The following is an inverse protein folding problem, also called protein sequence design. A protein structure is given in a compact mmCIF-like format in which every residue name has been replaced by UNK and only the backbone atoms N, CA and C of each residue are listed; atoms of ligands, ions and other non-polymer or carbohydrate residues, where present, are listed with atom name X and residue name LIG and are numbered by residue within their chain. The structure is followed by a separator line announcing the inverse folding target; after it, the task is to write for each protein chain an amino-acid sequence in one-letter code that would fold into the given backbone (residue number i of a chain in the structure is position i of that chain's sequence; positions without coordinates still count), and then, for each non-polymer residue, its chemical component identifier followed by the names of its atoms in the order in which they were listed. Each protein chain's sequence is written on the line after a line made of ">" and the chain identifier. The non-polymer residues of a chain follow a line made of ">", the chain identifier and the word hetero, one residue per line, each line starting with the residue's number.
data_IF_080855717038
#
_entry.id   IF_080855717038
#
_cell.length_a   1.000
_cell.length_b   1.000
_cell.length_c   1.000
_cell.angle_alpha   90.00
_cell.angle_beta   90.00
_cell.angle_gamma   90.00
#
_symmetry.space_group_name_H-M   'P 1'
#
loop_
_entity.id
_entity.type
_entity.pdbx_description
1 polymer ?
#
# COMPACT_ATOMS: atom_id res chain seq x y z
N UNK A 1 -47.16 37.14 -19.63
CA UNK A 1 -46.42 35.65 -19.98
C UNK A 1 -44.72 35.71 -19.34
N UNK A 2 -44.62 35.24 -18.07
CA UNK A 2 -43.34 35.44 -17.91
C UNK A 2 -43.25 33.88 -17.82
N UNK A 3 -42.24 33.10 -18.46
CA UNK A 3 -41.67 31.69 -18.66
C UNK A 3 -40.79 31.54 -17.86
N UNK A 4 -41.26 30.95 -16.47
CA UNK A 4 -40.09 30.67 -15.74
C UNK A 4 -39.47 29.53 -16.07
N UNK A 5 -37.97 29.91 -16.63
CA UNK A 5 -37.23 28.86 -17.08
C UNK A 5 -36.44 29.00 -15.49
N UNK A 6 -37.18 26.97 -15.39
CA UNK A 6 -36.42 26.34 -14.44
C UNK A 6 -35.03 25.83 -14.55
N UNK A 7 -34.37 26.21 -14.40
CA UNK A 7 -32.61 25.98 -14.25
C UNK A 7 -32.73 24.41 -13.30
N UNK A 8 -32.97 23.37 -14.27
CA UNK A 8 -32.68 21.85 -13.26
C UNK A 8 -30.97 22.17 -13.10
N UNK A 9 -30.81 22.08 -11.59
CA UNK A 9 -30.02 22.56 -11.07
C UNK A 9 -29.04 20.66 -11.25
N UNK A 10 -27.69 20.69 -12.38
CA UNK A 10 -26.93 19.79 -12.49
C UNK A 10 -26.31 19.49 -10.56
N UNK A 11 -27.24 19.34 -10.31
CA UNK A 11 -26.24 18.69 -8.75
C UNK A 11 -25.52 17.23 -9.29
N UNK A 12 -24.49 17.59 -8.63
CA UNK A 12 -23.69 16.36 -9.07
C UNK A 12 -24.31 15.39 -8.76
N UNK A 13 -24.64 14.47 -9.07
CA UNK A 13 -25.51 13.05 -9.13
C UNK A 13 -24.23 12.57 -9.22
N UNK A 14 -24.00 12.35 -7.34
CA UNK A 14 -23.18 10.87 -7.04
C UNK A 14 -23.37 9.63 -8.07
N UNK A 15 -22.36 9.83 -8.63
CA UNK A 15 -22.57 8.48 -10.20
C UNK A 15 -23.23 7.13 -8.80
N UNK A 16 -24.07 6.69 -9.12
CA UNK A 16 -24.21 5.32 -8.82
C UNK A 16 -23.69 4.37 -9.17
N UNK A 17 -22.95 4.35 -10.18
CA UNK A 17 -21.59 3.89 -10.37
C UNK A 17 -20.26 3.92 -9.33
N UNK A 18 -20.22 4.98 -8.79
CA UNK A 18 -19.17 5.37 -7.77
C UNK A 18 -19.31 4.20 -6.37
N UNK A 19 -20.49 4.53 -6.19
CA UNK A 19 -21.21 3.42 -4.82
C UNK A 19 -20.67 2.08 -5.15
N UNK A 20 -21.48 1.82 -6.47
CA UNK A 20 -21.09 0.23 -6.71
C UNK A 20 -19.73 -0.16 -7.06
N UNK A 21 -18.96 0.27 -7.42
CA UNK A 21 -17.52 0.15 -7.22
C UNK A 21 -16.71 0.06 -5.87
N UNK A 22 -17.37 0.61 -5.10
CA UNK A 22 -17.29 0.60 -3.58
C UNK A 22 -17.28 -1.04 -2.85
N UNK A 23 -18.28 -1.37 -3.60
CA UNK A 23 -19.01 -2.85 -3.30
C UNK A 23 -17.95 -3.97 -4.00
N UNK A 24 -17.58 -3.43 -4.96
CA UNK A 24 -16.87 -4.48 -6.05
C UNK A 24 -15.39 -4.30 -5.20
N UNK A 25 -14.54 -3.29 -4.91
CA UNK A 25 -13.41 -3.03 -4.14
C UNK A 25 -13.66 -3.73 -3.34
N UNK A 26 -14.17 -4.26 -1.83
CA UNK A 26 -14.40 -5.11 -1.33
C UNK A 26 -14.10 -6.06 -0.68
N UNK A 27 -14.89 -7.22 -2.55
CA UNK A 27 -14.61 -8.30 -3.01
C UNK A 27 -13.55 -8.14 -3.73
N UNK A 28 -12.87 -7.67 -3.96
CA UNK A 28 -11.43 -7.84 -4.86
C UNK A 28 -10.50 -8.94 -4.24
N UNK A 29 -10.42 -10.30 -4.48
CA UNK A 29 -9.47 -10.76 -4.02
C UNK A 29 -7.71 -11.09 -4.57
N UNK A 30 -6.78 -11.28 -4.14
CA UNK A 30 -5.70 -11.71 -4.70
C UNK A 30 -5.63 -13.04 -5.17
N UNK A 31 -5.57 -13.36 -6.25
CA UNK A 31 -5.40 -15.05 -7.04
C UNK A 31 -4.00 -15.19 -6.14
N UNK A 32 -4.02 -16.67 -5.41
CA UNK A 32 -3.30 -17.73 -4.55
C UNK A 32 -2.01 -17.33 -5.38
N UNK A 33 -1.97 -18.07 -6.78
CA UNK A 33 -1.33 -18.50 -7.54
C UNK A 33 -0.77 -17.71 -8.39
N UNK A 34 -1.40 -16.85 -9.38
CA UNK A 34 -0.82 -15.68 -9.99
C UNK A 34 -0.69 -14.63 -9.46
N UNK A 35 -1.05 -14.37 -8.21
CA UNK A 35 -0.52 -13.12 -7.64
C UNK A 35 -1.28 -12.11 -8.23
N UNK A 36 -2.37 -11.97 -8.70
CA UNK A 36 -3.42 -10.91 -9.34
C UNK A 36 -4.26 -10.83 -8.81
N UNK A 37 -4.71 -9.38 -9.06
CA UNK A 37 -6.03 -9.26 -8.43
C UNK A 37 -7.21 -9.54 -9.74
N UNK A 38 -8.43 -10.32 -9.19
CA UNK A 38 -9.25 -10.87 -9.63
C UNK A 38 -10.21 -10.02 -10.63
N UNK A 39 -9.58 -8.76 -10.55
CA UNK A 39 -10.44 -7.48 -11.57
C UNK A 39 -9.33 -6.51 -11.88
N UNK A 40 -9.48 -7.03 -13.48
CA UNK A 40 -8.65 -6.51 -14.57
C UNK A 40 -7.87 -5.18 -14.39
N UNK A 41 -9.68 -4.31 -14.19
CA UNK A 41 -9.42 -2.62 -14.15
C UNK A 41 -8.19 -2.21 -13.05
N UNK A 42 -8.54 -2.87 -11.49
CA UNK A 42 -7.62 -2.68 -10.47
C UNK A 42 -6.05 -3.14 -10.47
N UNK A 43 -6.10 -4.51 -11.46
CA UNK A 43 -4.75 -4.81 -11.91
C UNK A 43 -4.21 -3.75 -12.97
N UNK A 44 -4.52 -3.11 -13.89
CA UNK A 44 -4.20 -2.05 -14.64
C UNK A 44 -3.87 -1.19 -13.84
N UNK A 45 -4.70 -0.28 -12.92
CA UNK A 45 -4.48 0.54 -11.87
C UNK A 45 -3.42 0.61 -11.43
N UNK A 46 -3.30 -0.37 -10.45
CA UNK A 46 -1.96 -1.22 -9.19
C UNK A 46 -0.87 -0.94 -10.28
N UNK A 47 -0.87 -1.41 -11.83
CA UNK A 47 0.29 -1.68 -12.63
C UNK A 47 0.66 -0.40 -12.60
N UNK A 48 -0.35 0.62 -13.31
CA UNK A 48 0.15 1.90 -13.59
C UNK A 48 0.79 2.70 -12.63
N UNK A 49 0.24 2.88 -11.80
CA UNK A 49 0.27 3.36 -9.94
C UNK A 49 1.30 3.48 -9.47
N UNK A 50 1.35 2.03 -8.92
CA UNK A 50 2.46 1.33 -8.18
C UNK A 50 3.96 1.01 -9.25
N UNK A 51 3.80 0.18 -9.69
CA UNK A 51 4.61 -0.94 -10.31
C UNK A 51 5.06 0.00 -10.88
N UNK A 52 5.11 0.75 -12.80
CA UNK A 52 5.52 1.21 -13.96
C UNK A 52 6.45 2.36 -13.38
N UNK A 53 5.72 3.43 -11.99
CA UNK A 53 6.71 4.25 -12.17
C UNK A 53 8.01 4.36 -11.32
N UNK A 54 8.19 3.21 -10.09
CA UNK A 54 9.11 2.58 -9.96
C UNK A 54 10.09 2.31 -10.07
N UNK A 55 9.14 0.84 -11.11
CA UNK A 55 10.14 0.18 -11.94
C UNK A 55 11.16 0.91 -13.02
N UNK A 56 10.63 1.82 -13.13
CA UNK A 56 11.47 2.92 -13.88
C UNK A 56 12.86 3.63 -13.61
N UNK A 57 11.95 4.24 -12.16
CA UNK A 57 13.28 5.02 -11.41
C UNK A 57 14.44 3.66 -11.16
N UNK A 58 13.86 2.66 -10.43
CA UNK A 58 14.64 1.48 -10.07
C UNK A 58 15.83 0.96 -11.08
N UNK A 59 15.36 0.95 -12.49
CA UNK A 59 15.85 -0.02 -12.97
C UNK A 59 17.08 1.08 -13.90
N UNK A 60 17.04 2.14 -13.77
CA UNK A 60 18.27 3.44 -14.11
C UNK A 60 19.47 3.00 -13.41
N UNK A 61 19.40 2.96 -11.85
CA UNK A 61 21.15 2.49 -10.97
C UNK A 61 21.62 1.27 -11.83
N UNK A 62 20.48 0.39 -12.04
CA UNK A 62 21.26 -0.88 -12.66
C UNK A 62 21.66 -1.27 -14.16
N UNK A 63 20.74 -0.36 -15.04
CA UNK A 63 21.82 -0.11 -16.36
C UNK A 63 22.64 0.52 -16.22
N UNK A 64 22.47 1.56 -15.18
CA UNK A 64 23.81 2.46 -15.12
C UNK A 64 25.36 1.38 -14.34
N UNK A 65 25.08 0.70 -13.93
CA UNK A 65 25.78 -0.35 -12.67
C UNK A 65 26.33 -1.31 -14.23
N UNK A 66 25.25 -2.07 -14.91
CA UNK A 66 25.58 -3.03 -15.95
C UNK A 66 26.70 -1.88 -17.04
N UNK A 67 26.13 -0.63 -17.51
CA UNK A 67 26.93 0.08 -18.43
C UNK A 67 28.91 0.03 -18.02
N UNK A 68 28.39 0.75 -16.54
CA UNK A 68 30.02 0.90 -15.97
C UNK A 68 30.64 -0.43 -16.20
N UNK A 69 29.86 -1.12 -15.63
CA UNK A 69 31.04 -2.58 -15.62
C UNK A 69 31.49 -2.99 -16.55
N UNK A 70 30.39 -2.83 -17.87
CA UNK A 70 30.58 -3.44 -19.22
C UNK A 70 31.90 -2.59 -19.80
N UNK A 71 31.72 -1.28 -19.73
CA UNK A 71 32.56 -0.29 -20.08
C UNK A 71 34.12 -0.67 -19.48
N UNK A 72 33.96 -1.18 -18.02
CA UNK A 72 35.16 -1.45 -17.14
C UNK A 72 36.05 -2.86 -17.55
N UNK A 73 35.04 -3.49 -18.10
CA UNK A 73 35.42 -5.15 -18.74
C UNK A 73 36.27 -5.35 -19.90
N UNK A 74 35.98 -4.05 -20.64
CA UNK A 74 36.17 -4.07 -21.81
C UNK A 74 37.59 -3.65 -22.09
N UNK A 75 37.10 -2.25 -21.17
CA UNK A 75 38.57 -1.55 -20.98
C UNK A 75 40.54 -1.98 -19.92
N UNK A 76 39.42 -2.95 -19.41
CA UNK A 76 41.01 -3.23 -18.09
C UNK A 76 40.57 -4.99 -18.63
N UNK A 77 41.88 -5.36 -18.39
CA UNK A 77 42.28 -6.90 -18.36
C UNK A 77 42.35 -7.43 -16.71
N UNK A 78 42.73 -6.80 -15.99
CA UNK A 78 42.73 -6.79 -14.48
C UNK A 78 42.75 -5.22 -13.74
N UNK A 79 42.24 -5.43 -12.51
CA UNK A 79 42.37 -4.47 -11.27
C UNK A 79 43.83 -3.88 -11.67
N UNK A 80 43.95 -2.57 -12.54
CA UNK A 80 45.00 -1.47 -12.69
C UNK A 80 45.87 -1.85 -14.00
N UNK A 81 45.97 -3.28 -14.29
CA UNK A 81 46.68 -3.26 -15.98
C UNK A 81 46.32 -2.65 -16.95
N UNK A 82 47.06 -2.19 -17.83
CA UNK A 82 46.43 -1.12 -18.61
C UNK A 82 46.03 -1.64 -19.92
N UNK A 83 46.19 -2.77 -20.81
CA UNK A 83 46.16 -3.75 -21.74
C UNK A 83 44.43 -4.05 -22.27
N UNK A 84 44.03 -2.96 -22.93
CA UNK A 84 42.59 -2.78 -22.85
C UNK A 84 41.82 -4.50 -23.53
N UNK A 85 41.00 -5.28 -23.45
CA UNK A 85 40.61 -5.98 -23.74
C UNK A 85 39.75 -6.18 -25.34
N UNK A 86 39.09 -4.41 -25.17
CA UNK A 86 38.63 -4.30 -26.59
C UNK A 86 39.92 -4.13 -27.90
N UNK A 87 41.10 -4.41 -27.59
CA UNK A 87 42.12 -4.66 -28.57
C UNK A 87 42.72 -5.68 -28.65
N UNK A 88 42.26 -6.80 -28.52
CA UNK A 88 42.60 -8.15 -28.35
C UNK A 88 41.13 -8.97 -29.12
N UNK A 89 41.57 -9.05 -30.60
CA UNK A 89 40.55 -9.37 -31.46
C UNK A 89 41.13 -11.14 -31.51
N UNK A 90 41.95 -11.69 -31.46
CA UNK A 90 43.08 -12.35 -31.95
C UNK A 90 42.43 -13.75 -32.57
N UNK A 91 41.74 -14.30 -30.82
CA UNK A 91 41.03 -15.68 -31.16
C UNK A 91 39.01 -15.50 -31.06
N UNK A 92 38.56 -16.50 -31.45
CA UNK A 92 37.04 -16.04 -31.38
C UNK A 92 36.18 -16.34 -30.51
N UNK A 93 36.64 -16.73 -29.23
CA UNK A 93 36.80 -16.59 -27.79
C UNK A 93 36.71 -15.04 -27.04
N UNK A 94 38.22 -14.64 -27.75
CA UNK A 94 38.49 -12.89 -27.65
C UNK A 94 37.06 -12.43 -28.15
N UNK A 95 37.00 -12.52 -29.57
CA UNK A 95 35.81 -12.01 -30.28
C UNK A 95 34.42 -11.73 -29.23
N UNK A 96 33.95 -12.96 -29.46
CA UNK A 96 32.57 -13.14 -29.25
C UNK A 96 32.59 -12.77 -27.48
N UNK A 97 33.90 -12.52 -26.14
CA UNK A 97 33.35 -11.71 -25.15
C UNK A 97 33.94 -10.47 -25.62
N UNK A 98 34.09 -9.86 -26.09
CA UNK A 98 33.98 -8.75 -26.53
C UNK A 98 32.72 -7.71 -26.77
N UNK A 99 32.16 -8.59 -27.72
CA UNK A 99 31.03 -8.61 -28.62
C UNK A 99 29.80 -8.49 -27.32
N UNK A 100 30.27 -9.87 -26.28
CA UNK A 100 29.28 -9.36 -25.27
C UNK A 100 29.17 -8.27 -24.47
N UNK A 101 30.15 -7.72 -23.84
CA UNK A 101 29.98 -6.80 -23.35
C UNK A 101 29.70 -5.60 -23.99
N UNK A 102 29.97 -5.28 -25.74
CA UNK A 102 29.29 -3.99 -26.72
C UNK A 102 27.84 -4.45 -26.49
N UNK A 103 27.34 -5.59 -26.57
CA UNK A 103 25.99 -5.93 -26.06
C UNK A 103 25.38 -5.14 -24.78
N UNK A 104 26.12 -5.35 -23.90
CA UNK A 104 25.72 -5.00 -22.54
C UNK A 104 26.01 -3.26 -22.83
N UNK A 105 26.44 -2.96 -23.30
CA UNK A 105 26.44 -1.72 -22.68
C UNK A 105 25.41 -0.71 -24.23
N UNK A 106 25.38 -1.32 -25.19
CA UNK A 106 24.15 -0.86 -26.36
C UNK A 106 22.84 -0.99 -25.35
N UNK A 107 22.36 -2.20 -24.60
CA UNK A 107 21.27 -3.21 -24.30
C UNK A 107 20.87 -1.80 -23.23
N UNK A 108 22.01 -1.63 -22.16
CA UNK A 108 21.91 -0.89 -21.17
C UNK A 108 21.57 0.82 -21.58
N UNK A 109 22.28 1.11 -22.59
CA UNK A 109 22.24 2.23 -23.34
C UNK A 109 20.34 2.94 -23.52
N UNK A 110 20.10 1.19 -24.68
CA UNK A 110 18.38 0.91 -24.57
C UNK A 110 17.79 1.05 -23.71
N UNK A 111 17.39 0.31 -22.56
CA UNK A 111 16.94 0.30 -21.68
C UNK A 111 16.79 1.86 -20.70
N UNK A 112 17.87 2.68 -20.77
CA UNK A 112 18.01 3.86 -19.76
C UNK A 112 16.97 4.33 -21.17
N UNK A 113 17.07 4.81 -22.44
CA UNK A 113 16.75 5.40 -23.20
C UNK A 113 15.26 5.10 -22.66
N UNK A 114 14.67 4.01 -22.65
CA UNK A 114 13.11 3.16 -22.63
C UNK A 114 12.57 3.62 -21.36
N UNK A 115 13.43 3.68 -20.49
CA UNK A 115 12.81 4.18 -19.14
C UNK A 115 12.86 5.37 -18.95
N UNK A 116 13.84 6.59 -19.62
CA UNK A 116 13.29 8.25 -19.68
C UNK A 116 12.06 8.42 -20.26
N UNK A 117 11.45 7.39 -21.48
CA UNK A 117 10.47 7.64 -22.10
C UNK A 117 9.16 8.01 -21.64
N UNK A 118 8.07 8.58 -21.37
CA UNK A 118 7.47 8.90 -20.80
C UNK A 118 6.35 8.10 -20.57
N UNK A 119 5.63 7.43 -19.91
CA UNK A 119 4.83 6.39 -19.33
C UNK A 119 3.29 6.48 -20.18
N UNK A 120 3.43 7.70 -20.96
CA UNK A 120 2.07 7.94 -22.19
C UNK A 120 2.48 7.19 -23.30
N UNK A 121 3.47 6.81 -23.53
CA UNK A 121 4.16 6.09 -24.82
C UNK A 121 4.34 4.78 -25.21
N UNK A 122 4.56 4.43 -23.87
CA UNK A 122 5.39 3.21 -23.34
C UNK A 122 4.29 2.49 -22.07
N UNK A 123 3.21 2.15 -22.04
CA UNK A 123 2.11 1.20 -20.63
C UNK A 123 3.03 0.70 -19.76
N UNK A 124 2.54 0.78 -18.76
CA UNK A 124 3.90 0.33 -17.44
C UNK A 124 3.63 -1.55 -18.04
N UNK A 125 2.79 -2.34 -18.58
CA UNK A 125 2.92 -3.80 -18.98
C UNK A 125 3.80 -4.09 -19.99
N UNK A 126 4.17 -2.81 -20.60
CA UNK A 126 4.61 -3.46 -21.94
C UNK A 126 6.25 -2.79 -21.61
N UNK A 127 6.41 -2.00 -20.50
CA UNK A 127 7.76 -1.90 -20.22
C UNK A 127 8.62 -2.76 -19.15
N UNK A 128 7.53 -3.05 -18.42
CA UNK A 128 7.61 -4.91 -17.78
C UNK A 128 8.55 -6.01 -18.66
N UNK A 129 7.52 -6.19 -19.41
CA UNK A 129 8.06 -7.21 -20.42
C UNK A 129 9.28 -6.67 -21.54
N UNK A 130 9.61 -5.74 -21.49
CA UNK A 130 10.85 -5.18 -22.16
C UNK A 130 11.88 -5.38 -20.99
N UNK A 131 11.97 -5.12 -20.11
CA UNK A 131 12.48 -5.26 -19.03
C UNK A 131 13.25 -6.29 -18.66
N UNK A 132 11.65 -7.51 -18.36
CA UNK A 132 12.21 -8.80 -18.20
C UNK A 132 12.83 -9.24 -19.51
N UNK A 133 12.39 -9.09 -20.51
CA UNK A 133 13.22 -9.82 -22.16
C UNK A 133 14.57 -9.62 -21.56
N UNK A 134 14.99 -8.30 -21.38
CA UNK A 134 16.64 -7.72 -21.58
C UNK A 134 17.17 -8.06 -20.78
N UNK A 135 16.29 -8.01 -19.10
CA UNK A 135 17.15 -9.18 -17.92
C UNK A 135 17.86 -10.33 -18.63
N UNK A 136 16.69 -10.93 -19.05
CA UNK A 136 17.05 -12.92 -18.54
C UNK A 136 18.02 -12.66 -20.19
N UNK A 137 17.85 -12.43 -21.18
CA UNK A 137 18.77 -12.12 -22.30
C UNK A 137 20.35 -11.55 -21.55
N UNK A 138 20.17 -10.35 -21.05
CA UNK A 138 21.82 -10.10 -20.23
C UNK A 138 21.80 -10.96 -19.86
N UNK A 139 21.11 -12.14 -18.49
CA UNK A 139 22.26 -12.89 -18.17
C UNK A 139 22.47 -14.17 -18.98
N UNK A 140 22.07 -14.37 -19.75
CA UNK A 140 22.46 -15.67 -20.62
C UNK A 140 23.47 -14.89 -20.95
N UNK A 141 23.65 -13.66 -21.87
CA UNK A 141 24.60 -13.40 -22.61
C UNK A 141 25.52 -12.95 -21.58
N UNK A 142 25.99 -12.47 -20.56
CA UNK A 142 26.89 -12.21 -19.63
C UNK A 142 27.51 -13.40 -19.18
N UNK A 143 26.16 -14.62 -18.47
CA UNK A 143 26.77 -15.92 -18.30
C UNK A 143 27.79 -16.41 -19.11
N UNK A 144 27.17 -16.87 -20.31
CA UNK A 144 27.49 -17.71 -21.46
C UNK A 144 29.31 -17.09 -22.20
N UNK A 145 28.84 -15.80 -22.15
CA UNK A 145 29.95 -14.91 -22.65
C UNK A 145 30.83 -13.92 -22.57
N UNK A 146 30.44 -13.29 -21.29
CA UNK A 146 30.63 -12.44 -20.57
C UNK A 146 32.07 -13.07 -19.38
N UNK A 147 31.84 -14.70 -19.45
CA UNK A 147 32.72 -15.30 -18.47
C UNK A 147 33.30 -15.82 -18.99
N UNK A 148 35.23 -15.16 -18.70
CA UNK A 148 36.21 -15.72 -19.54
C UNK A 148 36.46 -17.32 -19.78
N UNK A 149 36.05 -17.84 -18.62
CA UNK A 149 36.08 -19.39 -18.54
C UNK A 149 35.17 -19.95 -19.63
N UNK A 150 34.07 -19.84 -19.32
CA UNK A 150 32.70 -20.40 -20.25
C UNK A 150 33.10 -20.11 -21.80
N UNK A 151 33.30 -18.70 -21.75
CA UNK A 151 33.68 -18.45 -23.44
C UNK A 151 34.50 -19.05 -24.00
N UNK A 152 35.91 -19.42 -23.68
CA UNK A 152 36.78 -20.22 -24.05
C UNK A 152 36.68 -21.70 -23.97
N UNK A 153 35.67 -22.16 -22.94
CA UNK A 153 35.60 -23.82 -23.19
C UNK A 153 34.48 -23.75 -23.90
N UNK A 154 33.29 -22.94 -24.18
CA UNK A 154 32.59 -22.87 -25.52
C UNK A 154 33.22 -23.43 -27.51
N UNK A 155 34.78 -22.74 -27.06
CA UNK A 155 34.99 -22.95 -27.86
C UNK A 155 36.42 -24.13 -28.17
N UNK A 156 36.48 -24.71 -27.07
CA UNK A 156 37.65 -25.90 -26.49
C UNK A 156 38.68 -25.17 -26.43
N UNK A 157 38.74 -23.90 -26.50
CA UNK A 157 40.36 -23.58 -25.69
C UNK A 157 40.51 -23.86 -24.15
N UNK A 158 42.02 -23.74 -24.22
CA UNK A 158 42.15 -23.25 -22.48
C UNK A 158 41.94 -22.14 -21.86
N UNK A 159 41.24 -21.67 -21.27
CA UNK A 159 41.01 -20.02 -21.16
C UNK A 159 42.03 -19.48 -20.50
N UNK A 160 43.67 -19.86 -20.56
CA UNK A 160 44.88 -19.54 -20.00
C UNK A 160 45.16 -18.80 -22.00
N UNK A 161 45.05 -19.56 -22.58
CA UNK A 161 45.57 -19.25 -24.21
C UNK A 161 44.63 -17.97 -24.57
N UNK A 162 43.45 -17.92 -25.12
CA UNK A 162 42.61 -16.12 -25.35
C UNK A 162 42.75 -15.22 -24.24
N UNK A 163 43.15 -15.88 -22.73
CA UNK A 163 42.87 -14.47 -22.07
C UNK A 163 43.96 -14.83 -20.75
N UNK A 164 45.22 -15.17 -20.67
CA UNK A 164 46.01 -15.41 -20.35
C UNK A 164 47.20 -14.16 -20.46
N UNK A 165 47.28 -13.26 -21.96
CA UNK A 165 48.16 -12.42 -22.38
C UNK A 165 48.39 -11.85 -20.98
N UNK A 166 49.82 -11.14 -20.78
CA UNK A 166 49.98 -10.31 -19.26
C UNK A 166 50.18 -10.76 -18.11
N UNK A 167 49.83 -11.90 -17.64
CA UNK A 167 49.69 -12.13 -16.47
C UNK A 167 51.01 -12.75 -15.78
N UNK A 168 51.47 -11.94 -14.60
CA UNK A 168 52.53 -12.82 -13.75
C UNK A 168 52.38 -14.05 -13.67
N UNK A 169 53.50 -15.15 -13.48
CA UNK A 169 53.79 -16.66 -13.15
C UNK A 169 52.76 -16.85 -12.04
N UNK A 170 51.26 -17.17 -12.24
CA UNK A 170 50.77 -17.44 -11.03
C UNK A 170 49.36 -16.69 -10.96
N UNK A 171 48.96 -15.97 -11.50
CA UNK A 171 47.64 -14.95 -11.88
C UNK A 171 46.65 -15.90 -12.51
N UNK A 172 45.47 -16.43 -12.06
CA UNK A 172 44.54 -17.07 -13.33
C UNK A 172 43.85 -16.22 -13.85
N UNK A 173 43.59 -16.05 -15.34
CA UNK A 173 43.23 -15.19 -16.32
C UNK A 173 41.83 -15.28 -16.40
N UNK A 174 41.14 -15.71 -15.28
CA UNK A 174 39.66 -15.73 -15.14
C UNK A 174 39.28 -15.59 -13.78
N UNK A 175 37.95 -15.03 -13.46
CA UNK A 175 37.34 -14.88 -12.18
C UNK A 175 36.82 -15.87 -11.55
N UNK A 176 36.74 -16.29 -10.56
CA UNK A 176 36.54 -17.38 -9.40
C UNK A 176 34.87 -17.61 -10.18
N UNK A 177 34.18 -18.83 -10.12
CA UNK A 177 32.56 -18.86 -10.22
C UNK A 177 32.08 -18.48 -8.86
N UNK A 178 31.89 -17.85 -7.76
CA UNK A 178 32.17 -17.53 -6.70
C UNK A 178 31.35 -15.80 -6.91
N UNK A 179 32.02 -15.52 -8.07
CA UNK A 179 31.65 -13.64 -8.22
C UNK A 179 30.64 -13.56 -9.24
N UNK A 180 30.53 -14.94 -9.84
CA UNK A 180 29.49 -15.07 -11.17
C UNK A 180 27.94 -14.96 -9.94
N UNK A 181 28.20 -16.61 -9.46
CA UNK A 181 27.11 -16.81 -8.39
C UNK A 181 26.33 -15.33 -7.47
N UNK A 182 27.50 -15.21 -7.48
CA UNK A 182 27.25 -13.54 -6.32
C UNK A 182 26.58 -12.60 -7.12
N UNK A 183 27.18 -11.67 -8.31
CA UNK A 183 26.00 -11.40 -9.14
C UNK A 183 24.74 -11.91 -9.55
N UNK A 184 24.97 -13.28 -10.10
CA UNK A 184 23.07 -13.38 -10.37
C UNK A 184 22.20 -13.63 -9.25
N UNK A 185 23.23 -13.82 -8.00
CA UNK A 185 22.05 -13.85 -6.79
C UNK A 185 21.55 -12.31 -6.28
N UNK A 186 22.65 -11.53 -6.53
CA UNK A 186 22.34 -10.43 -6.24
C UNK A 186 21.41 -9.83 -7.16
N UNK A 187 21.33 -9.86 -8.81
CA UNK A 187 20.45 -9.61 -9.59
C UNK A 187 18.95 -10.15 -9.27
N UNK A 188 18.68 -11.40 -8.72
CA UNK A 188 17.46 -11.78 -8.19
C UNK A 188 17.64 -10.97 -7.00
N UNK A 189 18.34 -10.70 -5.81
CA UNK A 189 17.94 -10.18 -4.73
C UNK A 189 17.57 -8.08 -4.95
N UNK A 190 18.39 -7.79 -6.24
CA UNK A 190 17.83 -6.63 -6.27
C UNK A 190 16.31 -6.44 -6.83
N UNK A 191 16.14 -7.48 -8.13
CA UNK A 191 14.72 -7.19 -8.54
C UNK A 191 13.27 -7.74 -7.34
N UNK A 192 14.01 -8.93 -6.14
CA UNK A 192 12.89 -9.41 -5.57
C UNK A 192 12.59 -8.17 -4.37
N UNK A 193 13.16 -7.60 -3.84
CA UNK A 193 13.72 -6.74 -2.88
C UNK A 193 13.45 -5.18 -3.14
N UNK A 194 14.28 -4.72 -3.86
CA UNK A 194 14.67 -3.29 -4.31
C UNK A 194 13.34 -2.83 -5.07
N UNK A 195 13.62 -3.64 -6.09
CA UNK A 195 12.12 -2.80 -7.54
C UNK A 195 10.77 -3.84 -7.51
N UNK A 196 9.99 -2.95 -7.44
CA UNK A 196 8.08 -3.47 -7.14
C UNK A 196 8.40 -4.19 -8.90
N UNK A 197 7.88 -5.17 -9.20
CA UNK A 197 8.23 -6.10 -10.34
C UNK A 197 6.90 -7.16 -9.95
N UNK A 198 5.85 -7.54 -10.76
CA UNK A 198 5.57 -8.85 -10.21
C UNK A 198 5.79 -9.88 -10.03
N UNK A 199 5.35 -10.81 -9.26
CA UNK A 199 6.30 -12.10 -8.64
C UNK A 199 6.37 -12.81 -9.86
N UNK A 200 5.46 -13.03 -11.54
CA UNK A 200 5.76 -13.61 -12.20
C UNK A 200 7.12 -12.84 -13.38
N UNK A 201 7.94 -12.07 -12.91
CA UNK A 201 8.56 -11.39 -13.46
C UNK A 201 10.19 -12.24 -12.72
N UNK A 202 9.93 -12.17 -11.62
CA UNK A 202 10.88 -12.68 -11.01
C UNK A 202 10.90 -14.01 -10.56
N UNK A 203 10.04 -14.73 -10.72
CA UNK A 203 9.89 -16.35 -10.92
C UNK A 203 10.47 -16.74 -12.29
N UNK A 204 10.36 -15.49 -13.71
CA UNK A 204 11.00 -16.31 -15.21
C UNK A 204 12.17 -15.46 -14.96
N UNK A 205 12.61 -14.35 -13.91
CA UNK A 205 14.21 -14.51 -13.44
C UNK A 205 14.86 -15.52 -12.86
N UNK A 206 14.55 -15.83 -12.13
CA UNK A 206 14.91 -16.89 -11.06
C UNK A 206 15.25 -18.22 -11.82
N UNK A 207 14.58 -18.91 -12.58
CA UNK A 207 14.84 -19.88 -13.67
C UNK A 207 15.91 -19.76 -14.56
N UNK A 208 15.96 -18.10 -14.83
CA UNK A 208 16.74 -17.60 -15.83
C UNK A 208 18.30 -17.85 -15.47
N UNK A 209 18.33 -17.61 -14.07
CA UNK A 209 19.20 -17.44 -13.84
C UNK A 209 19.99 -18.97 -12.81
N UNK A 210 18.71 -19.73 -12.61
CA UNK A 210 19.27 -20.81 -12.22
C UNK A 210 19.85 -21.73 -13.60
N UNK A 211 18.90 -21.92 -14.47
CA UNK A 211 19.24 -22.85 -15.45
C UNK A 211 20.30 -22.17 -16.43
N UNK A 212 20.24 -20.81 -16.51
CA UNK A 212 21.99 -20.10 -17.11
C UNK A 212 23.09 -20.95 -16.32
N UNK A 213 22.96 -20.89 -15.17
CA UNK A 213 24.20 -21.09 -14.06
C UNK A 213 24.34 -22.65 -14.25
N UNK A 214 23.61 -23.34 -14.07
CA UNK A 214 23.45 -25.03 -14.16
C UNK A 214 23.80 -25.68 -15.22
N UNK A 215 23.14 -25.06 -16.42
CA UNK A 215 23.51 -25.45 -17.59
C UNK A 215 24.80 -25.51 -17.96
N UNK A 216 24.94 -23.98 -17.86
CA UNK A 216 26.41 -24.39 -18.82
C UNK A 216 27.70 -24.54 -17.41
N UNK A 217 27.50 -24.86 -15.91
CA UNK A 217 28.59 -25.46 -15.55
C UNK A 217 28.64 -26.56 -15.30
N UNK A 218 27.08 -27.65 -16.09
CA UNK A 218 27.49 -29.14 -15.74
C UNK A 218 28.25 -29.47 -17.84
N UNK A 219 27.89 -28.22 -18.46
CA UNK A 219 27.95 -28.55 -19.36
C UNK A 219 29.62 -28.46 -19.99
N UNK A 220 29.77 -27.01 -19.70
CA UNK A 220 31.68 -26.34 -20.02
C UNK A 220 32.04 -26.36 -18.26
N UNK A 221 31.72 -27.17 -17.32
CA UNK A 221 32.61 -27.46 -16.02
C UNK A 221 32.82 -26.55 -15.88
N UNK A 222 33.62 -26.37 -14.36
CA UNK A 222 33.71 -25.01 -13.55
C UNK A 222 35.25 -24.84 -13.06
N UNK A 223 35.74 -23.39 -13.46
CA UNK A 223 37.38 -22.96 -13.06
C UNK A 223 38.07 -24.27 -11.97
N UNK A 224 37.31 -24.29 -11.13
CA UNK A 224 37.76 -24.77 -9.14
C UNK A 224 37.26 -26.35 -9.52
N UNK A 225 38.13 -27.25 -8.52
CA UNK A 225 37.25 -28.72 -8.22
C UNK A 225 35.86 -28.68 -8.04
N UNK A 226 35.12 -27.79 -7.77
CA UNK A 226 33.76 -27.33 -7.55
C UNK A 226 32.72 -28.14 -8.20
N UNK A 227 32.37 -29.14 -6.95
CA UNK A 227 31.30 -29.31 -7.69
C UNK A 227 30.18 -28.98 -8.62
N UNK A 228 29.61 -28.67 -9.89
CA UNK A 228 28.52 -28.17 -10.22
C UNK A 228 27.13 -28.32 -9.59
N UNK A 229 27.13 -29.69 -9.60
CA UNK A 229 25.98 -29.92 -8.37
C UNK A 229 25.67 -28.81 -7.12
N UNK A 230 26.77 -29.24 -6.53
CA UNK A 230 26.63 -28.51 -5.04
C UNK A 230 26.67 -27.25 -5.10
N UNK A 231 26.91 -26.45 -6.15
CA UNK A 231 27.04 -25.08 -6.35
C UNK A 231 25.48 -24.49 -7.05
N UNK A 232 24.94 -25.56 -7.97
CA UNK A 232 24.00 -25.18 -8.11
C UNK A 232 22.26 -25.46 -7.49
N UNK A 233 22.76 -26.17 -6.64
CA UNK A 233 21.90 -26.63 -5.20
C UNK A 233 22.03 -25.70 -4.33
N UNK A 234 22.91 -24.82 -4.16
CA UNK A 234 22.49 -23.80 -3.29
C UNK A 234 22.39 -22.82 -3.81
N UNK A 235 22.38 -22.19 -5.04
CA UNK A 235 21.85 -21.21 -5.91
C UNK A 235 20.41 -21.25 -5.99
N UNK A 236 19.98 -22.52 -6.57
CA UNK A 236 18.43 -22.88 -6.31
C UNK A 236 17.75 -22.45 -5.26
N UNK A 237 18.57 -22.67 -3.72
CA UNK A 237 18.22 -22.72 -2.28
C UNK A 237 17.88 -21.14 -2.13
N UNK A 238 19.12 -20.51 -2.48
CA UNK A 238 19.36 -18.84 -2.60
C UNK A 238 18.27 -18.20 -3.27
N UNK A 239 17.99 -18.24 -3.97
CA UNK A 239 17.03 -17.73 -5.33
C UNK A 239 15.35 -18.26 -4.88
N UNK A 240 15.46 -19.03 -4.47
CA UNK A 240 14.03 -20.23 -4.32
C UNK A 240 13.53 -19.14 -2.91
N UNK A 241 15.06 -18.98 -1.71
CA UNK A 241 14.42 -18.21 -0.70
C UNK A 241 14.05 -17.35 -1.09
N UNK A 242 14.74 -15.74 -2.09
CA UNK A 242 14.34 -14.50 -1.96
C UNK A 242 12.99 -14.51 -2.85
N UNK A 243 12.76 -15.83 -3.93
CA UNK A 243 11.43 -15.43 -4.47
C UNK A 243 10.93 -15.38 -3.44
N UNK A 244 10.01 -16.35 -2.68
CA UNK A 244 9.88 -16.65 -1.78
C UNK A 244 9.20 -15.37 -0.88
N UNK A 245 10.39 -14.48 -0.24
CA UNK A 245 10.32 -13.23 0.10
C UNK A 245 9.65 -12.51 -0.62
N UNK A 246 9.75 -12.30 -1.71
CA UNK A 246 9.21 -11.35 -2.76
C UNK A 246 7.44 -11.97 -3.03
N UNK A 247 7.13 -13.23 -3.21
CA UNK A 247 5.79 -13.39 -2.72
C UNK A 247 5.02 -12.81 -1.52
N UNK A 248 5.31 -12.97 -0.47
CA UNK A 248 5.10 -12.13 0.65
C UNK A 248 5.18 -10.89 0.58
N UNK A 249 6.15 -10.57 0.15
CA UNK A 249 6.17 -8.66 -0.12
C UNK A 249 5.10 -8.06 -0.95
N UNK A 250 5.01 -8.58 -2.27
CA UNK A 250 4.00 -8.93 -2.56
C UNK A 250 2.91 -8.48 -2.82
N UNK A 251 2.23 -9.69 -1.83
CA UNK A 251 0.91 -10.01 -1.05
C UNK A 251 0.27 -8.71 -0.36
N UNK A 252 1.47 -8.52 0.43
CA UNK A 252 1.22 -6.99 1.58
C UNK A 252 1.08 -5.77 0.85
N UNK A 253 2.06 -5.62 -0.27
CA UNK A 253 1.82 -4.66 -0.73
C UNK A 253 0.27 -4.36 -1.70
N UNK A 254 -0.05 -5.93 -1.99
CA UNK A 254 -0.96 -5.51 -3.12
C UNK A 254 -2.56 -5.10 -1.80
N UNK A 255 -2.24 -5.88 -0.16
CA UNK A 255 -3.28 -5.47 0.58
C UNK A 255 -3.15 -4.18 0.99
N UNK A 256 -2.17 -3.45 1.13
CA UNK A 256 -2.16 -2.19 1.06
C UNK A 256 -2.52 -0.63 0.55
N UNK A 257 -2.76 -1.66 -0.74
CA UNK A 257 -2.99 -0.86 -2.30
C UNK A 257 -4.47 -1.01 -1.98
N UNK A 258 -5.38 -1.91 -2.00
CA UNK A 258 -6.55 -1.91 -2.21
C UNK A 258 -6.98 -1.16 -0.54
N UNK A 259 -6.45 -1.42 0.57
CA UNK A 259 -6.86 -0.69 1.76
C UNK A 259 -6.91 0.97 1.74
N UNK A 260 -5.70 1.13 0.73
CA UNK A 260 -5.79 2.58 0.08
C UNK A 260 -6.26 3.36 -0.15
N UNK A 261 -6.82 2.68 -1.75
CA UNK A 261 -7.97 2.93 -2.56
C UNK A 261 -9.24 3.01 -2.08
N UNK A 262 -9.55 1.78 -0.74
CA UNK A 262 -11.28 1.85 -0.46
C UNK A 262 -11.15 3.11 0.84
N UNK A 263 -9.65 3.38 1.40
CA UNK A 263 -10.09 4.53 1.88
C UNK A 263 -10.06 6.07 1.86
N UNK A 264 -9.40 5.87 0.66
CA UNK A 264 -9.10 7.12 -0.67
C UNK A 264 -10.50 7.39 -0.80
N UNK A 265 -11.14 6.49 -1.27
CA UNK A 265 -12.95 6.67 -2.25
C UNK A 265 -14.22 6.78 -0.74
N UNK A 266 -13.59 6.90 0.35
CA UNK A 266 -14.86 6.37 1.41
C UNK A 266 -15.18 8.16 1.61
N UNK A 267 -13.38 8.45 1.82
CA UNK A 267 -12.97 9.76 2.30
C UNK A 267 -13.54 11.03 1.05
N UNK A 268 -13.73 10.57 -0.17
CA UNK A 268 -14.11 11.13 -1.31
C UNK A 268 -15.86 11.72 -1.08
N UNK A 269 -16.21 10.56 -1.05
CA UNK A 269 -17.68 10.34 -0.30
C UNK A 269 -18.21 11.01 0.67
N UNK A 270 -17.52 10.98 1.84
CA UNK A 270 -17.59 11.58 3.21
C UNK A 270 -17.52 13.25 2.66
N UNK A 271 -16.43 14.23 2.01
CA UNK A 271 -16.38 15.10 1.24
C UNK A 271 -17.65 15.49 0.45
N UNK A 272 -18.33 14.70 -0.56
CA UNK A 272 -19.54 15.19 -1.13
C UNK A 272 -20.63 15.00 -0.27
N UNK A 273 -20.90 14.08 0.93
CA UNK A 273 -22.13 13.85 1.87
C UNK A 273 -22.08 15.16 2.46
N UNK A 274 -21.08 15.50 2.77
CA UNK A 274 -20.17 16.73 3.61
C UNK A 274 -21.05 17.83 3.09
N UNK A 275 -20.12 18.54 1.83
CA UNK A 275 -20.68 19.29 0.74
C UNK A 275 -22.45 19.41 0.77
N UNK A 276 -23.38 18.30 0.56
CA UNK A 276 -24.45 18.36 0.42
C UNK A 276 -25.13 19.16 1.45
N UNK A 277 -24.42 18.70 2.71
CA UNK A 277 -24.68 18.54 4.07
C UNK A 277 -24.91 20.02 4.24
N UNK A 278 -23.59 20.75 4.07
CA UNK A 278 -23.32 21.78 4.35
C UNK A 278 -23.99 22.95 3.32
N UNK A 279 -24.28 22.88 2.02
CA UNK A 279 -24.97 23.39 1.10
C UNK A 279 -26.61 23.43 1.32
N UNK A 280 -26.96 22.27 2.10
CA UNK A 280 -28.45 22.15 2.84
C UNK A 280 -29.15 22.71 4.30
N UNK A 281 -28.27 23.57 4.53
CA UNK A 281 -28.59 23.50 6.15
C UNK A 281 -27.76 25.47 6.24
N UNK A 282 -28.70 26.36 6.34
CA UNK A 282 -28.18 28.11 6.49
C UNK A 282 -28.22 28.46 8.64
N UNK A 283 -28.11 27.32 9.51
CA UNK A 283 -27.91 26.81 10.58
C UNK A 283 -26.71 26.41 11.57
N UNK A 284 -26.71 26.84 12.55
CA UNK A 284 -25.31 27.25 13.91
C UNK A 284 -24.62 26.03 13.73
N UNK A 285 -23.40 25.96 13.31
CA UNK A 285 -22.59 24.23 13.28
C UNK A 285 -21.22 23.87 14.01
N UNK A 286 -21.09 24.36 15.22
CA UNK A 286 -19.84 24.45 15.94
C UNK A 286 -19.16 22.99 16.37
N UNK A 287 -20.52 22.01 16.51
CA UNK A 287 -19.54 20.26 16.42
C UNK A 287 -19.51 19.79 15.16
N UNK A 288 -20.32 20.29 13.90
CA UNK A 288 -19.96 19.40 13.15
C UNK A 288 -18.89 20.18 12.13
N UNK A 289 -18.69 21.20 12.60
CA UNK A 289 -17.11 21.93 12.41
C UNK A 289 -16.20 21.21 13.11
N UNK A 290 -16.43 20.90 14.24
CA UNK A 290 -15.00 19.70 14.84
C UNK A 290 -15.17 18.78 14.01
N UNK A 291 -16.36 18.15 13.96
CA UNK A 291 -15.79 16.47 13.18
C UNK A 291 -15.42 17.00 11.77
N UNK A 292 -15.71 17.95 10.77
CA UNK A 292 -15.11 18.44 9.75
C UNK A 292 -13.04 18.59 10.38
N UNK A 293 -13.09 19.02 11.46
CA UNK A 293 -11.31 19.32 11.63
C UNK A 293 -10.62 18.22 11.64
N UNK A 294 -11.44 17.16 12.69
CA UNK A 294 -10.87 15.86 12.59
C UNK A 294 -11.11 15.16 11.25
N UNK A 295 -12.04 15.12 10.59
CA UNK A 295 -11.51 14.73 9.47
C UNK A 295 -10.74 15.24 8.50
N UNK A 296 -10.86 16.33 8.31
CA UNK A 296 -10.10 17.09 7.60
C UNK A 296 -8.09 17.26 7.85
N UNK A 297 -7.75 16.67 9.08
CA UNK A 297 -6.59 16.37 9.98
C UNK A 297 -6.51 14.88 9.73
N UNK A 298 -7.38 13.87 9.69
CA UNK A 298 -7.04 13.04 9.09
C UNK A 298 -6.76 12.69 7.80
N UNK A 299 -7.36 13.46 6.48
CA UNK A 299 -7.19 13.41 5.43
C UNK A 299 -6.19 14.36 5.06
N UNK A 300 -5.42 14.95 5.76
CA UNK A 300 -4.07 15.54 5.43
C UNK A 300 -3.00 14.89 6.17
N UNK A 301 -3.23 13.87 7.47
CA UNK A 301 -2.10 12.69 7.93
C UNK A 301 -2.31 11.63 6.09
N UNK A 302 -3.01 10.81 5.67
CA UNK A 302 -3.82 10.58 4.77
C UNK A 302 -2.36 11.07 3.83
N UNK A 303 -2.69 12.29 3.45
CA UNK A 303 -1.97 12.82 2.03
C UNK A 303 -0.47 12.90 2.24
N UNK A 304 -0.42 13.37 3.48
CA UNK A 304 0.86 13.27 3.88
C UNK A 304 2.14 12.40 3.97
N UNK A 305 0.96 11.21 4.11
CA UNK A 305 1.64 9.47 4.08
C UNK A 305 1.98 9.39 2.88
N UNK A 306 0.70 9.55 1.57
CA UNK A 306 0.96 9.47 0.21
C UNK A 306 2.20 10.04 -0.21
N UNK A 307 2.49 11.51 0.08
CA UNK A 307 3.38 12.36 -0.38
C UNK A 307 4.64 11.87 0.51
N UNK A 308 4.53 11.06 1.45
CA UNK A 308 5.93 10.60 2.42
C UNK A 308 6.33 9.09 1.51
N UNK A 309 5.07 8.02 1.14
CA UNK A 309 5.25 6.87 0.38
C UNK A 309 6.18 7.96 -0.89
N UNK A 310 5.06 8.47 -1.43
CA UNK A 310 5.95 9.07 -2.77
C UNK A 310 7.58 9.80 -2.75
N UNK A 311 7.93 10.21 -1.13
CA UNK A 311 9.24 10.67 -0.93
C UNK A 311 9.99 9.54 -0.78
N UNK A 312 10.36 8.74 0.13
CA UNK A 312 10.50 7.73 0.78
C UNK A 312 10.93 6.86 -0.58
N UNK A 313 10.46 6.80 -1.86
CA UNK A 313 10.46 5.91 -2.91
C UNK A 313 11.31 6.92 -3.73
N UNK A 314 11.98 8.55 -3.91
CA UNK A 314 12.62 8.81 -4.36
C UNK A 314 11.83 9.94 -5.44
N UNK A 315 11.07 10.07 -5.67
CA UNK A 315 9.66 10.97 -6.48
C UNK A 315 10.43 12.46 -6.37
N UNK A 316 11.37 13.23 -6.27
CA UNK A 316 11.81 14.09 -6.57
C UNK A 316 11.31 14.95 -7.57
N UNK A 317 9.83 15.58 -7.56
CA UNK A 317 9.10 16.29 -8.13
C UNK A 317 10.37 17.50 -8.06
N UNK A 318 10.86 18.00 -9.31
CA UNK A 318 11.47 19.38 -9.53
C UNK A 318 10.32 20.09 -9.99
N UNK A 319 9.53 20.87 -8.52
CA UNK A 319 8.79 21.81 -8.87
C UNK A 319 9.63 22.97 -8.06
N UNK A 320 10.91 24.21 -8.60
CA UNK A 320 11.19 25.37 -8.21
C UNK A 320 10.62 25.54 -7.52
N UNK A 321 11.57 25.79 -6.32
CA UNK A 321 11.71 27.06 -5.25
C UNK A 321 12.95 27.31 -4.17
N UNK A 322 13.67 28.59 -4.97
CA UNK A 322 14.66 28.68 -4.38
C UNK A 322 14.42 29.31 -2.90
N UNK A 323 16.17 29.23 -2.54
CA UNK A 323 16.60 30.00 -1.70
C UNK A 323 17.47 29.36 -0.32
N UNK A 324 18.43 29.13 0.13
CA UNK A 324 18.82 29.28 1.33
C UNK A 324 19.36 27.60 2.38
N UNK A 325 20.38 27.60 2.00
CA UNK A 325 20.94 26.55 3.24
C UNK A 325 20.27 25.98 4.41
N UNK A 326 21.16 24.25 4.40
CA UNK A 326 21.32 23.67 5.76
C UNK A 326 21.87 22.70 5.27
N UNK A 327 23.92 22.56 5.73
CA UNK A 327 23.75 21.79 5.94
C UNK A 327 23.87 21.07 7.27
N UNK A 328 23.73 19.55 7.39
CA UNK A 328 23.89 19.03 8.79
C UNK A 328 23.10 17.83 9.15
N UNK A 329 23.12 16.60 9.41
CA UNK A 329 23.16 15.82 10.34
C UNK A 329 22.13 14.43 9.54
N UNK A 330 22.87 13.70 8.89
CA UNK A 330 22.42 12.42 8.24
C UNK A 330 22.63 11.50 9.68
N UNK A 331 21.31 11.60 9.71
CA UNK A 331 20.63 10.77 11.00
C UNK A 331 19.89 9.42 10.57
N UNK A 332 20.94 8.21 10.48
CA UNK A 332 20.29 6.87 9.67
C UNK A 332 19.32 6.33 10.36
N UNK A 333 17.94 6.26 10.27
CA UNK A 333 16.77 6.10 10.35
C UNK A 333 16.43 4.31 9.99
N UNK A 334 15.88 3.59 11.19
CA UNK A 334 16.32 2.23 10.87
C UNK A 334 14.54 2.59 10.04
N UNK A 335 14.64 1.50 9.14
CA UNK A 335 13.96 1.12 8.00
C UNK A 335 12.72 0.08 8.37
N UNK A 336 12.78 -0.39 9.48
CA UNK A 336 11.95 -1.64 9.87
C UNK A 336 10.98 -1.41 11.03
N UNK A 337 11.43 -0.05 11.62
CA UNK A 337 10.50 0.50 12.59
C UNK A 337 9.60 1.59 11.95
N UNK A 338 9.42 2.39 11.23
CA UNK A 338 8.93 3.51 10.67
C UNK A 338 7.75 2.59 9.82
N UNK A 339 8.27 1.87 8.80
CA UNK A 339 6.99 0.96 8.12
C UNK A 339 5.88 0.74 9.34
N UNK A 340 6.06 -0.27 10.40
CA UNK A 340 5.02 -0.85 11.86
C UNK A 340 3.99 0.59 12.42
N UNK A 341 4.99 1.83 12.42
CA UNK A 341 4.41 2.67 12.91
C UNK A 341 3.38 3.51 12.21
N UNK A 342 3.68 3.73 10.43
CA UNK A 342 2.68 4.14 9.78
C UNK A 342 1.84 3.06 9.41
N UNK A 343 1.59 2.07 9.57
CA UNK A 343 0.63 1.15 9.82
C UNK A 343 -0.16 1.12 10.79
N UNK A 344 -0.16 1.27 11.90
CA UNK A 344 -0.37 1.97 12.77
C UNK A 344 -1.25 3.21 12.80
N UNK A 345 -0.37 4.16 11.88
CA UNK A 345 -1.10 5.64 11.90
C UNK A 345 -2.30 5.32 11.55
N UNK A 346 -2.28 4.68 10.04
CA UNK A 346 -3.83 4.26 9.41
C UNK A 346 -4.32 3.69 9.98
N UNK A 347 -4.19 2.50 10.70
CA UNK A 347 -5.27 1.76 11.79
C UNK A 347 -5.90 2.81 12.76
N UNK A 348 -4.92 3.86 12.98
CA UNK A 348 -5.79 4.64 14.07
C UNK A 348 -6.51 5.59 13.22
N UNK A 349 -5.63 6.40 12.17
CA UNK A 349 -7.13 7.47 11.07
C UNK A 349 -7.88 6.67 10.94
N UNK A 350 -8.12 5.24 10.60
CA UNK A 350 -9.09 4.54 10.10
C UNK A 350 -10.29 4.11 11.30
N UNK A 351 -9.54 4.63 12.68
CA UNK A 351 -10.78 3.87 13.43
C UNK A 351 -11.13 5.54 13.59
N UNK A 352 -10.22 6.22 13.49
CA UNK A 352 -11.15 7.84 14.08
C UNK A 352 -11.99 8.02 13.01
N UNK A 353 -11.96 8.10 11.58
CA UNK A 353 -12.91 8.17 10.78
C UNK A 353 -14.55 7.23 10.73
N UNK A 354 -14.20 5.79 11.38
CA UNK A 354 -15.03 5.06 11.54
C UNK A 354 -15.71 5.47 12.94
N UNK A 355 -15.10 6.11 14.02
CA UNK A 355 -15.51 6.39 15.11
C UNK A 355 -16.51 7.74 15.41
N UNK A 356 -15.79 8.42 14.04
CA UNK A 356 -16.62 9.87 13.96
C UNK A 356 -17.81 9.88 13.08
N UNK A 357 -18.01 8.69 12.63
CA UNK A 357 -19.59 8.49 11.48
C UNK A 357 -20.36 7.69 12.17
N UNK A 358 -19.49 7.17 13.13
CA UNK A 358 -20.53 6.47 13.93
C UNK A 358 -21.20 7.19 15.44
N UNK A 359 -20.28 8.04 15.50
CA UNK A 359 -20.79 9.43 16.19
C UNK A 359 -21.82 10.50 15.70
N UNK A 360 -21.30 10.96 14.14
CA UNK A 360 -22.32 11.49 13.53
C UNK A 360 -23.63 10.63 12.95
N UNK A 361 -23.53 9.59 13.14
CA UNK A 361 -24.68 8.43 12.73
C UNK A 361 -25.69 8.77 13.80
N UNK A 362 -24.93 8.35 15.07
CA UNK A 362 -26.01 8.30 16.38
C UNK A 362 -26.26 9.64 16.48
N UNK A 363 -26.12 10.65 16.23
CA UNK A 363 -26.41 12.41 16.73
C UNK A 363 -27.29 12.58 15.90
N UNK A 364 -27.52 12.84 14.53
CA UNK A 364 -28.62 12.46 13.51
C UNK A 364 -30.02 11.96 13.87
N UNK A 365 -29.43 10.25 14.20
CA UNK A 365 -31.04 9.73 15.29
C UNK A 365 -31.06 10.26 16.65
N UNK A 366 -30.42 10.58 17.22
CA UNK A 366 -30.50 11.07 18.69
C UNK A 366 -31.37 12.19 18.85
N UNK A 367 -30.88 13.57 18.30
CA UNK A 367 -31.41 14.58 18.22
C UNK A 367 -32.51 15.09 17.60
N UNK A 368 -33.24 13.69 16.86
CA UNK A 368 -34.60 13.96 16.59
C UNK A 368 -35.93 13.18 17.86
N UNK A 369 -34.61 12.80 18.78
CA UNK A 369 -35.92 12.06 19.94
C UNK A 369 -36.50 12.62 20.76
N UNK A 370 -37.76 13.38 21.06
CA UNK A 370 -38.36 14.13 21.88
C UNK A 370 -38.62 13.68 22.98
N UNK A 371 -37.75 12.70 23.71
CA UNK A 371 -38.01 11.88 25.02
C UNK A 371 -38.11 13.10 26.27
N UNK A 372 -39.71 13.00 26.72
CA UNK A 372 -39.93 13.45 27.84
C UNK A 372 -40.25 14.92 27.77
N UNK A 373 -40.32 15.22 26.12
CA UNK A 373 -41.13 16.37 25.15
C UNK A 373 -42.35 16.55 25.24
N UNK A 374 -42.44 15.20 24.25
CA UNK A 374 -43.87 14.70 23.69
C UNK A 374 -44.66 13.96 24.06
N UNK A 375 -45.51 13.59 24.78
CA UNK A 375 -46.58 12.77 24.87
C UNK A 375 -46.79 12.00 24.03
N UNK A 376 -46.78 12.66 22.75
CA UNK A 376 -47.33 11.67 21.58
C UNK A 376 -45.98 10.68 20.84
N UNK A 377 -44.82 10.66 21.33
CA UNK A 377 -43.65 9.92 20.92
C UNK A 377 -44.05 8.63 20.74
N UNK A 378 -44.32 8.06 19.18
CA UNK A 378 -44.14 6.57 19.03
C UNK A 378 -43.13 5.79 19.41
N UNK A 379 -42.41 5.62 20.55
CA UNK A 379 -42.16 4.48 20.78
C UNK A 379 -41.73 3.19 20.25
N UNK A 380 -42.52 2.70 19.29
CA UNK A 380 -42.78 1.86 18.70
C UNK A 380 -42.36 1.87 17.49
N UNK A 381 -42.46 2.68 16.91
CA UNK A 381 -42.11 3.35 15.94
C UNK A 381 -40.75 3.34 15.56
N UNK A 382 -39.95 4.05 16.53
CA UNK A 382 -38.81 4.78 16.65
C UNK A 382 -37.46 3.29 17.37
N UNK A 383 -37.94 2.23 17.82
CA UNK A 383 -37.43 1.17 17.99
C UNK A 383 -37.80 0.19 16.52
N UNK A 384 -38.63 -0.23 16.44
CA UNK A 384 -38.89 -0.95 15.13
C UNK A 384 -38.67 -0.50 13.55
N UNK A 385 -38.94 0.48 13.91
CA UNK A 385 -38.37 1.22 12.54
C UNK A 385 -36.94 2.05 11.78
N UNK A 386 -36.68 2.96 12.91
CA UNK A 386 -35.64 3.32 13.51
C UNK A 386 -34.17 2.87 14.10
N UNK A 387 -34.48 2.09 15.17
CA UNK A 387 -33.38 1.85 15.86
C UNK A 387 -33.45 -0.09 16.25
N UNK A 388 -33.56 -0.58 15.81
CA UNK A 388 -33.92 -1.88 15.89
C UNK A 388 -32.46 -3.00 16.81
N UNK A 389 -31.90 -2.16 16.21
CA UNK A 389 -30.54 -3.37 17.04
C UNK A 389 -30.34 -2.52 18.36
N UNK A 390 -30.75 -1.90 18.97
CA UNK A 390 -29.95 -0.40 19.89
C UNK A 390 -31.60 -0.45 21.48
N UNK A 391 -31.12 -1.06 22.53
CA UNK A 391 -32.21 -1.09 23.35
C UNK A 391 -32.39 0.27 23.57
N UNK A 392 -33.96 0.34 23.34
CA UNK A 392 -34.79 1.27 23.78
C UNK A 392 -34.92 2.29 25.10
N UNK A 393 -34.72 1.48 26.31
CA UNK A 393 -34.59 1.90 27.66
C UNK A 393 -33.17 2.96 27.94
N UNK A 394 -31.90 2.22 27.85
CA UNK A 394 -30.97 2.92 27.83
C UNK A 394 -30.90 4.49 26.65
N UNK A 395 -30.86 4.16 25.56
CA UNK A 395 -31.38 5.26 25.01
C UNK A 395 -32.03 6.34 25.41
N UNK A 396 -33.56 6.45 25.79
CA UNK A 396 -34.38 7.37 26.48
C UNK A 396 -33.75 7.68 27.88
N UNK A 397 -33.16 6.82 28.98
CA UNK A 397 -32.81 6.73 29.86
C UNK A 397 -31.63 8.02 29.96
N UNK A 398 -30.52 7.65 28.89
CA UNK A 398 -29.53 8.45 28.87
C UNK A 398 -29.10 9.82 28.10
N UNK A 399 -31.00 10.05 27.71
CA UNK A 399 -31.16 11.46 26.91
C UNK A 399 -31.61 12.15 28.20
N UNK A 400 -32.80 11.56 28.98
CA UNK A 400 -33.48 12.09 30.20
C UNK A 400 -32.12 12.73 31.10
N UNK A 401 -31.63 11.89 31.62
CA UNK A 401 -30.50 12.62 33.13
C UNK A 401 -29.48 13.42 32.42
N UNK A 402 -29.13 13.06 31.08
CA UNK A 402 -28.10 14.24 30.63
C UNK A 402 -28.30 15.82 30.78
N UNK A 403 -29.70 16.09 30.52
CA UNK A 403 -30.49 17.28 30.57
C UNK A 403 -30.33 17.51 32.15
N UNK A 404 -30.39 16.70 33.06
CA UNK A 404 -30.68 17.50 34.46
C UNK A 404 -29.76 16.88 35.81
N UNK A 405 -29.34 15.77 35.65
CA UNK A 405 -28.89 15.11 36.80
C UNK A 405 -27.43 14.67 36.42
N UNK A 406 -27.06 14.25 35.56
CA UNK A 406 -25.63 14.06 35.22
C UNK A 406 -24.54 14.78 35.75
N UNK A 407 -25.04 16.19 35.26
CA UNK A 407 -24.18 17.42 35.85
C UNK A 407 -24.11 17.53 37.66
N UNK A 408 -25.78 17.74 38.14
CA UNK A 408 -26.00 18.00 39.78
C UNK A 408 -25.03 16.42 40.46
N UNK A 409 -25.67 15.47 40.47
CA UNK A 409 -25.11 14.22 40.77
C UNK A 409 -23.55 13.63 40.52
N UNK A 410 -22.32 14.28 39.32
CA UNK A 410 -21.55 14.06 39.22
C UNK A 410 -21.35 12.67 38.56
N UNK A 411 -22.33 11.90 38.29
CA UNK A 411 -22.33 10.84 37.73
C UNK A 411 -21.44 10.75 36.43
N UNK A 412 -20.26 9.91 36.61
CA UNK A 412 -19.53 9.70 35.23
C UNK A 412 -20.52 8.94 34.16
N UNK A 413 -20.54 9.35 33.10
CA UNK A 413 -21.33 8.92 31.62
C UNK A 413 -20.90 7.47 31.40
N UNK A 414 -20.04 6.80 31.47
CA UNK A 414 -19.68 5.39 31.44
C UNK A 414 -20.12 4.50 32.91
N UNK A 415 -20.22 4.97 33.90
CA UNK A 415 -21.27 4.55 34.90
C UNK A 415 -22.50 4.41 34.38
N UNK A 416 -23.28 5.34 34.24
CA UNK A 416 -24.30 5.52 33.89
C UNK A 416 -24.66 4.46 32.54
N UNK A 417 -24.16 4.56 31.67
CA UNK A 417 -24.66 3.71 31.05
C UNK A 417 -24.30 2.63 30.84
N UNK A 418 -23.51 1.47 31.74
CA UNK A 418 -23.10 0.52 31.98
C UNK A 418 -24.44 0.40 33.26
N UNK A 419 -24.86 0.89 34.23
CA UNK A 419 -25.75 0.74 34.71
C UNK A 419 -27.69 0.54 33.98
N UNK A 420 -27.44 1.69 33.41
CA UNK A 420 -28.97 1.45 32.07
C UNK A 420 -28.79 0.36 31.36
N UNK A 421 -27.59 0.10 30.87
CA UNK A 421 -27.46 -1.63 30.09
C UNK A 421 -27.79 -2.28 30.77
N UNK A 422 -27.22 -2.72 32.20
CA UNK A 422 -27.52 -3.91 33.10
C UNK A 422 -29.29 -3.75 33.56
N UNK A 423 -29.84 -2.92 33.72
CA UNK A 423 -31.02 -2.25 33.88
C UNK A 423 -31.56 -2.96 32.65
N UNK A 424 -31.85 -2.91 31.66
CA UNK A 424 -32.14 -3.32 30.55
C UNK A 424 -32.21 -4.29 30.21
N UNK A 425 -30.99 -5.08 30.09
CA UNK A 425 -30.93 -6.66 29.91
C UNK A 425 -31.63 -7.61 30.97
N UNK A 426 -32.23 -6.96 32.28
CA UNK A 426 -33.35 -7.62 33.31
C UNK A 426 -34.36 -7.92 33.33
N UNK A 427 -34.88 -6.99 31.54
CA UNK A 427 -36.23 -6.98 31.63
C UNK A 427 -36.53 -8.14 30.87
N UNK A 428 -37.63 -9.53 30.90
CA UNK A 428 -37.88 -10.37 29.98
C UNK A 428 -38.19 -9.77 28.81
N UNK A 429 -38.42 -10.44 27.65
CA UNK A 429 -39.34 -10.41 26.12
C UNK A 429 -40.65 -11.09 26.93
N UNK A 430 -41.13 -10.44 27.59
CA UNK A 430 -42.86 -10.72 27.84
C UNK A 430 -43.49 -9.25 26.89
N UNK A 431 -45.11 -10.13 26.72
CA UNK A 431 -45.58 -9.16 25.79
C UNK A 431 -45.71 -7.81 25.74
N UNK A 432 -45.96 -7.45 27.44
CA UNK A 432 -46.40 -5.92 27.87
C UNK A 432 -45.01 -5.54 28.74
N UNK A 433 -44.77 -5.91 29.79
CA UNK A 433 -43.75 -5.44 30.65
C UNK A 433 -41.95 -5.57 30.22
N UNK A 434 -42.12 -5.42 29.09
CA UNK A 434 -40.55 -5.29 28.69
C UNK A 434 -39.64 -3.71 28.49
N UNK A 435 -38.69 -3.78 28.11
CA UNK A 435 -37.94 -2.41 27.95
C UNK A 435 -38.16 -1.70 27.19
N UNK A 436 -39.46 -1.87 26.44
CA UNK A 436 -40.15 -0.71 25.94
C UNK A 436 -40.92 0.05 26.54
N UNK A 437 -41.95 -0.69 27.36
CA UNK A 437 -42.93 -0.41 28.60
C UNK A 437 -41.89 0.45 29.47
N UNK A 438 -40.93 -0.02 29.90
CA UNK A 438 -39.98 1.31 30.97
C UNK A 438 -39.67 2.14 29.98
N UNK A 439 -39.02 2.06 28.74
CA UNK A 439 -38.61 3.30 28.57
C UNK A 439 -39.90 4.33 28.05
N UNK A 440 -41.17 3.58 27.92
CA UNK A 440 -42.80 4.69 27.84
C UNK A 440 -43.06 5.37 29.28
N UNK A 441 -42.94 4.81 30.01
CA UNK A 441 -43.20 4.80 31.06
C UNK A 441 -41.92 6.03 31.73
N UNK A 442 -40.76 6.07 31.30
CA UNK A 442 -39.89 7.09 31.97
C UNK A 442 -40.01 8.35 30.60
N UNK A 443 -40.09 8.18 29.62
CA UNK A 443 -40.51 9.23 28.78
C UNK A 443 -41.52 10.23 29.18
N UNK A 444 -43.13 9.32 28.99
CA UNK A 444 -44.61 10.22 29.83
C UNK A 444 -43.89 10.56 31.16
N UNK A 445 -43.43 10.28 31.99
CA UNK A 445 -43.59 10.28 33.33
C UNK A 445 -42.30 11.36 33.35
N UNK A 446 -41.42 11.95 32.44
CA UNK A 446 -40.79 13.01 32.63
C UNK A 446 -41.71 13.95 31.97
N UNK A 447 -42.27 13.68 31.21
CA UNK A 447 -43.52 14.72 30.36
C UNK A 447 -44.44 15.26 31.27
N UNK A 448 -45.06 14.39 31.67
CA UNK A 448 -46.06 14.35 32.92
C UNK A 448 -45.49 15.42 34.01
N UNK A 449 -44.46 15.19 34.71
CA UNK A 449 -43.76 16.16 35.21
C UNK A 449 -43.60 17.04 34.99
N UNK A 450 -42.55 17.19 34.07
CA UNK A 450 -42.88 18.93 33.43
C UNK A 450 -44.34 19.36 33.13
N UNK A 451 -45.06 19.20 32.76
CA UNK A 451 -46.68 19.68 32.83
C UNK A 451 -47.23 19.60 33.61
N UNK A 452 -47.08 19.72 35.04
CA UNK A 452 -47.62 19.62 36.51
C UNK A 452 -46.62 20.60 36.24
N UNK A 453 -46.07 21.36 36.13
CA UNK A 453 -45.17 22.26 37.17
C UNK A 453 -44.41 22.43 38.11
N UNK A 454 -44.46 20.98 38.70
CA UNK A 454 -44.36 20.86 40.10
C UNK A 454 -42.47 21.13 40.40
N UNK A 455 -42.33 22.09 40.91
CA UNK A 455 -41.16 22.07 41.54
C UNK A 455 -39.87 20.80 42.23
N UNK A 456 -38.98 19.86 41.31
CA UNK A 456 -38.72 18.89 42.11
C UNK A 456 -36.83 19.45 42.24
N UNK A 457 -36.48 18.85 43.14
CA UNK A 457 -34.55 19.22 43.10
C UNK A 457 -34.32 18.38 42.75
N UNK A 458 -33.44 18.08 42.36
CA UNK A 458 -32.05 17.19 41.44
C UNK A 458 -32.35 15.90 41.71
N UNK A 459 -31.88 15.88 42.96
CA UNK A 459 -32.25 14.61 43.97
C UNK A 459 -33.38 14.01 43.50
N UNK A 460 -34.65 14.22 44.18
CA UNK A 460 -36.38 14.16 43.77
C UNK A 460 -36.40 13.52 42.37
N UNK A 461 -35.79 14.34 41.62
CA UNK A 461 -36.06 13.89 40.04
C UNK A 461 -35.21 13.09 39.74
N UNK A 462 -34.48 13.13 39.60
CA UNK A 462 -33.36 11.82 39.39
C UNK A 462 -34.10 10.11 40.44
N UNK A 463 -34.61 10.65 41.89
CA UNK A 463 -34.94 9.51 42.02
C UNK A 463 -36.11 9.20 41.36
N UNK A 464 -36.71 10.03 40.99
CA UNK A 464 -37.86 9.67 39.84
C UNK A 464 -37.49 9.22 38.47
N UNK A 465 -36.54 9.57 37.83
CA UNK A 465 -36.62 8.75 36.93
C UNK A 465 -35.48 7.42 36.69
N UNK A 466 -34.87 6.88 38.19
CA UNK A 466 -34.55 5.75 38.47
C UNK A 466 -35.66 5.09 38.65
N UNK A 467 -36.93 5.25 39.34
CA UNK A 467 -37.73 4.57 40.09
C UNK A 467 -38.71 4.38 38.97
#
# INVERSE_FOLDING_TARGET
>A
MCSLQVETFEGEHMDIDEIQREDELEKVRVTKWSMEFDNDDIEAEYVETVISPTMRTRIIPVAAALFAYSLYSLAFSEWFDSTPYITQWHTAANTLFNLSWIYHILSSIAIFAVSIIPTRIVRGQDFEIVSQIWLNIGIWVGVLFGNRWRCAKIFGYDPIEPFGNGLDDGALPYSSDADLLLILNGIVTYFCVWTPTRVRLSISLAISVCLSYSATGFILGLPDTDNPLTQSIMLIVLVSMVVSGKVHLERSIRQQFVAFNISVRRTKLLEVAVDTLRNANDGPTTNFEKAFADIGSALNLLETFNLGLQRDTGVGSTRRLGSSKASGILRRHSFTSDTERDSDQIIEATKLIRESFKILSRRTSIDRVTAGQDFNLNLIELQEIHLPDLPILPLIATQLISVLAAGALRIQEDILNNFLSRVSGTYTEVEYHNQMHAAQVTSHGEYLLRAAGVPVNALDHTAFLVA
#
